data_IF_792121563584
#
_entry.id   IF_792121563584
#
_cell.length_a   1.000
_cell.length_b   1.000
_cell.length_c   1.000
_cell.angle_alpha   90.00
_cell.angle_beta   90.00
_cell.angle_gamma   90.00
#
_symmetry.space_group_name_H-M   'P 1'
#
loop_
_entity.id
_entity.type
_entity.pdbx_description
1 polymer ?
#
# COMPACT_ATOMS: atom_id res chain seq x y z
N UNK A 1 0.73 14.22 -42.22
CA UNK A 1 0.82 15.77 -41.92
C UNK A 1 -0.75 16.46 -42.13
N UNK A 2 -1.91 16.34 -42.83
CA UNK A 2 -3.09 17.16 -42.54
C UNK A 2 -3.79 16.50 -41.39
N UNK A 3 -3.97 15.17 -40.98
CA UNK A 3 -4.54 14.08 -39.80
C UNK A 3 -4.01 14.29 -39.41
N UNK A 4 -2.49 14.52 -38.69
CA UNK A 4 -1.86 15.15 -37.53
C UNK A 4 -2.20 16.13 -36.89
N UNK A 5 -1.94 17.26 -38.25
CA UNK A 5 -2.38 18.68 -37.70
C UNK A 5 -3.45 19.10 -37.19
N UNK A 6 -5.23 18.15 -38.18
CA UNK A 6 -6.47 18.01 -37.87
C UNK A 6 -6.54 17.52 -36.04
N UNK A 7 -5.99 16.18 -35.81
CA UNK A 7 -5.86 15.80 -34.42
C UNK A 7 -5.20 16.58 -33.29
N UNK A 8 -4.41 17.49 -33.68
CA UNK A 8 -3.31 18.17 -32.66
C UNK A 8 -4.42 19.16 -32.45
N UNK A 9 -4.82 20.01 -33.70
CA UNK A 9 -6.19 21.21 -33.13
C UNK A 9 -7.60 21.00 -32.28
N UNK A 10 -7.69 19.37 -32.72
CA UNK A 10 -9.14 18.90 -31.29
C UNK A 10 -8.43 18.50 -30.40
N UNK A 11 -7.28 18.24 -30.57
CA UNK A 11 -6.59 17.80 -28.78
C UNK A 11 -6.38 19.12 -28.15
N UNK A 12 -6.21 20.26 -28.80
CA UNK A 12 -6.01 21.46 -28.18
C UNK A 12 -7.33 22.14 -28.11
N UNK A 13 -8.07 22.21 -29.01
CA UNK A 13 -9.85 22.65 -28.64
C UNK A 13 -10.37 21.82 -27.38
N UNK A 14 -9.93 20.60 -26.98
CA UNK A 14 -10.77 20.04 -26.02
C UNK A 14 -10.25 20.09 -24.85
N UNK A 15 -8.95 20.34 -24.84
CA UNK A 15 -7.83 21.18 -23.92
C UNK A 15 -8.64 22.42 -23.38
N UNK A 16 -8.93 23.18 -23.99
CA UNK A 16 -8.48 24.25 -23.90
C UNK A 16 -10.77 24.17 -23.56
N UNK A 17 -11.43 23.67 -24.19
CA UNK A 17 -12.63 22.76 -23.41
C UNK A 17 -12.84 22.77 -21.57
N UNK A 18 -11.53 21.92 -21.17
CA UNK A 18 -11.81 21.35 -19.85
C UNK A 18 -12.23 22.18 -18.39
N UNK A 19 -12.98 21.85 -17.91
CA UNK A 19 -13.51 22.51 -16.36
C UNK A 19 -13.05 21.83 -15.27
N UNK A 20 -11.89 22.51 -14.64
CA UNK A 20 -11.60 22.02 -13.63
C UNK A 20 -11.90 21.29 -12.72
N UNK A 21 -12.16 20.14 -11.69
CA UNK A 21 -12.67 19.53 -11.23
C UNK A 21 -12.15 19.72 -9.50
N UNK A 22 -12.66 21.52 -9.21
CA UNK A 22 -12.19 21.76 -7.98
C UNK A 22 -13.12 21.91 -6.53
N UNK A 23 -14.61 21.20 -6.76
CA UNK A 23 -15.03 20.99 -5.45
C UNK A 23 -15.62 19.45 -5.60
N UNK A 24 -16.30 19.06 -4.20
CA UNK A 24 -17.08 17.86 -3.94
C UNK A 24 -18.59 17.57 -4.92
N UNK A 25 -19.05 19.05 -5.01
CA UNK A 25 -20.27 18.93 -6.34
C UNK A 25 -20.23 18.44 -7.68
N UNK A 26 -18.90 18.89 -8.04
CA UNK A 26 -18.44 18.80 -9.56
C UNK A 26 -17.97 17.25 -9.83
N UNK A 27 -17.31 17.10 -8.63
CA UNK A 27 -16.79 15.99 -8.56
C UNK A 27 -17.62 14.64 -8.16
N UNK A 28 -19.07 14.91 -7.55
CA UNK A 28 -19.89 13.94 -7.84
C UNK A 28 -20.80 13.81 -8.81
N UNK A 29 -21.16 15.26 -9.42
CA UNK A 29 -21.80 14.80 -10.52
C UNK A 29 -21.05 14.12 -11.79
N UNK A 30 -19.91 14.32 -12.04
CA UNK A 30 -19.29 13.30 -13.05
C UNK A 30 -18.92 12.62 -12.93
N UNK A 31 -18.83 11.45 -11.55
CA UNK A 31 -19.15 10.09 -10.70
C UNK A 31 -20.52 9.64 -10.96
N UNK A 32 -21.56 10.77 -10.84
CA UNK A 32 -23.16 10.44 -10.77
C UNK A 32 -23.05 10.05 -12.63
N UNK A 33 -22.36 10.87 -13.66
CA UNK A 33 -22.81 10.51 -14.34
C UNK A 33 -21.97 9.10 -15.26
N UNK A 34 -20.71 9.21 -14.61
CA UNK A 34 -19.93 7.96 -15.29
C UNK A 34 -20.90 6.51 -14.43
N UNK A 35 -21.16 6.59 -13.13
CA UNK A 35 -21.30 5.55 -12.21
C UNK A 35 -22.96 5.13 -12.96
N UNK A 36 -23.67 6.14 -13.06
CA UNK A 36 -25.50 6.37 -13.18
C UNK A 36 -26.07 6.07 -12.08
N UNK A 37 -25.00 6.10 -10.75
CA UNK A 37 -25.99 5.92 -9.75
C UNK A 37 -25.25 7.42 -8.30
N UNK A 38 -25.91 8.60 -8.26
CA UNK A 38 -26.37 9.46 -7.76
C UNK A 38 -25.80 9.07 -5.89
N UNK A 39 -25.96 8.19 -5.67
CA UNK A 39 -25.38 7.86 -3.99
C UNK A 39 -23.48 7.38 -3.99
N UNK A 40 -23.64 6.29 -5.12
CA UNK A 40 -22.02 6.25 -5.30
C UNK A 40 -21.22 7.50 -5.81
N UNK A 41 -22.07 8.65 -6.67
CA UNK A 41 -21.76 9.72 -6.96
C UNK A 41 -20.86 10.83 -5.93
N UNK A 42 -22.01 10.66 -5.02
CA UNK A 42 -22.15 11.69 -3.72
C UNK A 42 -20.95 11.27 -3.12
N UNK A 43 -20.42 9.82 -2.90
CA UNK A 43 -19.57 8.93 -2.12
C UNK A 43 -18.19 9.73 -2.59
N UNK A 44 -17.90 9.19 -4.11
CA UNK A 44 -16.72 9.25 -4.73
C UNK A 44 -16.56 10.74 -4.44
N UNK A 45 -17.74 11.53 -4.63
CA UNK A 45 -17.11 13.37 -4.35
C UNK A 45 -16.57 13.57 -3.20
N UNK A 46 -17.44 13.11 -2.02
CA UNK A 46 -16.46 13.28 -0.57
C UNK A 46 -15.16 12.87 -0.37
N UNK A 47 -15.22 11.93 -0.86
CA UNK A 47 -13.90 10.66 -0.59
C UNK A 47 -12.83 11.47 -1.52
N UNK A 48 -13.15 11.92 -2.67
CA UNK A 48 -12.00 12.78 -3.19
C UNK A 48 -11.77 14.58 -2.90
N UNK A 49 -12.95 14.83 -2.25
CA UNK A 49 -12.43 16.05 -1.89
C UNK A 49 -11.83 16.28 -0.41
N UNK A 50 -11.93 14.96 0.74
CA UNK A 50 -11.26 14.89 1.76
C UNK A 50 -9.48 14.16 1.78
N UNK A 51 -9.74 13.46 0.37
CA UNK A 51 -7.79 12.75 0.10
C UNK A 51 -7.51 13.42 -1.37
N UNK A 52 -8.04 14.51 -1.94
CA UNK A 52 -7.35 14.77 -2.93
C UNK A 52 -7.32 14.18 -4.42
N UNK A 53 -6.85 14.77 -5.43
CA UNK A 53 -6.94 14.26 -6.89
C UNK A 53 -6.16 12.76 -6.77
N UNK A 54 -5.21 12.55 -5.74
CA UNK A 54 -4.58 11.30 -6.40
C UNK A 54 -4.68 10.51 -5.28
N UNK A 55 -6.43 10.59 -4.60
CA UNK A 55 -6.71 9.14 -3.96
C UNK A 55 -6.95 7.97 -4.64
N UNK A 56 -5.86 7.08 -3.88
CA UNK A 56 -6.14 5.68 -4.27
C UNK A 56 -7.24 5.10 -3.42
N UNK A 57 -8.28 4.98 -4.81
CA UNK A 57 -9.77 4.23 -4.23
C UNK A 57 -10.21 2.96 -4.70
N UNK A 58 -10.00 1.78 -3.16
CA UNK A 58 -10.41 1.06 -3.95
C UNK A 58 -11.47 0.20 -3.49
N UNK A 59 -12.56 -0.38 -4.33
CA UNK A 59 -13.74 -0.53 -4.54
C UNK A 59 -13.79 -2.37 -4.03
N UNK A 60 -14.11 -2.64 -2.84
CA UNK A 60 -14.46 -3.98 -2.14
C UNK A 60 -15.96 -4.21 -2.63
N UNK A 61 -16.65 -5.94 -2.76
CA UNK A 61 -17.76 -5.96 -2.22
C UNK A 61 -17.72 -6.54 -0.90
N UNK A 62 -18.84 -6.32 -0.15
CA UNK A 62 -18.98 -6.95 0.96
C UNK A 62 -20.78 -7.31 1.02
N UNK A 63 -21.25 -8.19 2.30
CA UNK A 63 -22.41 -8.20 2.68
C UNK A 63 -23.35 -7.30 3.16
N UNK A 64 -24.16 -6.41 2.12
CA UNK A 64 -24.67 -5.46 2.95
C UNK A 64 -25.75 -4.77 2.02
N UNK A 65 -26.52 -3.94 2.14
CA UNK A 65 -27.48 -3.33 1.36
C UNK A 65 -27.49 -1.74 1.24
N UNK A 66 -26.52 -1.22 1.18
CA UNK A 66 -26.15 0.01 1.20
C UNK A 66 -24.24 0.23 1.12
N UNK A 67 -24.24 1.36 0.91
CA UNK A 67 -22.99 1.47 0.61
C UNK A 67 -22.35 2.22 1.75
N UNK A 68 -20.64 1.60 2.15
CA UNK A 68 -19.96 2.45 3.16
C UNK A 68 -18.83 2.47 2.88
N UNK A 69 -17.71 3.39 3.31
CA UNK A 69 -16.71 4.10 3.00
C UNK A 69 -15.79 3.84 4.55
N UNK A 70 -14.32 3.46 3.96
CA UNK A 70 -13.25 3.90 5.28
C UNK A 70 -11.77 4.41 4.50
N UNK A 71 -11.54 4.65 5.48
CA UNK A 71 -10.40 5.74 5.00
C UNK A 71 -9.32 5.53 5.64
N UNK A 72 -8.17 5.31 5.09
CA UNK A 72 -6.91 4.86 5.49
C UNK A 72 -5.72 5.95 5.34
N UNK A 73 -4.80 6.04 6.27
CA UNK A 73 -3.64 6.72 6.21
C UNK A 73 -2.72 5.93 5.86
N UNK A 74 -1.79 6.27 4.61
CA UNK A 74 -0.72 5.74 4.07
C UNK A 74 -1.13 4.86 3.11
N UNK A 75 -0.10 3.89 2.75
CA UNK A 75 -0.39 3.39 1.43
C UNK A 75 -0.29 2.08 1.83
N UNK A 76 -1.63 1.12 0.81
CA UNK A 76 -1.65 -0.09 0.78
C UNK A 76 -1.15 -1.56 -0.22
N UNK A 77 -0.05 -2.00 0.14
CA UNK A 77 0.75 -3.13 -1.03
C UNK A 77 -0.15 -4.47 -0.68
N UNK A 78 -0.47 -5.29 -1.76
CA UNK A 78 -0.74 -6.40 -1.71
C UNK A 78 0.00 -7.33 -1.53
N UNK A 79 0.54 -8.55 -0.11
CA UNK A 79 1.31 -8.73 0.31
C UNK A 79 0.98 -10.29 1.11
N UNK A 80 1.94 -10.62 1.87
CA UNK A 80 1.36 -11.81 2.96
C UNK A 80 2.58 -11.68 3.95
N UNK A 81 2.27 -12.08 5.10
CA UNK A 81 3.42 -12.47 6.04
C UNK A 81 3.84 -13.62 5.92
N UNK A 82 5.44 -13.64 6.06
CA UNK A 82 6.13 -14.60 6.03
C UNK A 82 6.24 -15.89 6.48
N UNK A 83 5.27 -16.00 8.10
CA UNK A 83 5.06 -16.98 9.01
C UNK A 83 4.63 -16.23 10.00
N UNK A 84 3.15 -17.18 10.38
CA UNK A 84 2.59 -17.51 11.65
C UNK A 84 3.12 -16.96 12.91
N UNK A 85 4.19 -16.78 13.10
CA UNK A 85 4.92 -16.89 14.13
C UNK A 85 5.58 -15.45 14.18
N UNK A 86 5.34 -14.67 13.28
CA UNK A 86 5.76 -13.19 13.47
C UNK A 86 4.31 -12.07 13.71
N UNK A 87 3.14 -12.84 13.83
CA UNK A 87 2.08 -12.07 14.18
C UNK A 87 1.68 -11.46 15.41
N UNK A 88 1.34 -10.41 15.72
CA UNK A 88 1.07 -10.19 16.99
C UNK A 88 -0.12 -10.07 17.83
N UNK A 89 -1.11 -10.34 16.48
CA UNK A 89 -2.66 -10.88 17.22
C UNK A 89 -2.73 -12.38 16.28
N UNK A 90 -2.54 -13.43 16.81
CA UNK A 90 -2.71 -14.70 16.23
C UNK A 90 -4.34 -14.85 16.12
N UNK A 91 -5.15 -14.29 16.66
CA UNK A 91 -6.79 -14.52 16.34
C UNK A 91 -7.18 -13.91 15.41
N UNK A 92 -6.42 -12.41 15.46
CA UNK A 92 -7.13 -11.34 13.61
C UNK A 92 -6.09 -12.14 12.82
N UNK A 93 -5.13 -12.66 13.21
CA UNK A 93 -3.91 -13.00 12.25
C UNK A 93 -3.19 -11.61 11.69
N UNK A 94 -3.01 -10.45 12.29
CA UNK A 94 -2.50 -9.59 12.16
C UNK A 94 -1.10 -9.28 12.95
N UNK A 95 -0.06 -8.41 12.21
CA UNK A 95 1.00 -7.76 12.79
C UNK A 95 0.71 -6.52 13.19
N UNK A 96 0.91 -6.05 14.00
CA UNK A 96 0.72 -4.19 14.28
C UNK A 96 2.12 -3.69 15.00
N UNK A 97 3.14 -3.47 14.49
CA UNK A 97 3.96 -2.63 14.71
C UNK A 97 4.27 -1.09 14.75
N UNK A 98 4.61 -1.05 15.75
CA UNK A 98 4.57 0.46 16.07
C UNK A 98 5.71 1.11 15.85
N UNK A 99 5.69 2.33 15.38
CA UNK A 99 7.12 3.28 14.88
C UNK A 99 7.85 1.92 14.36
N UNK A 100 7.73 1.38 13.42
CA UNK A 100 9.03 0.32 12.99
C UNK A 100 9.64 1.05 11.98
N UNK A 101 11.01 0.40 11.79
CA UNK A 101 12.15 0.56 11.09
C UNK A 101 11.35 -0.13 9.99
N UNK A 102 11.56 0.26 8.82
CA UNK A 102 11.21 -0.71 7.42
C UNK A 102 12.25 -1.13 6.80
N UNK A 103 12.39 -2.43 6.68
CA UNK A 103 13.74 -2.82 5.09
C UNK A 103 12.73 -3.48 4.29
N UNK A 104 13.48 -2.69 3.33
CA UNK A 104 12.89 -3.11 1.72
C UNK A 104 13.97 -3.94 0.71
N UNK A 105 13.86 -4.93 0.47
CA UNK A 105 14.90 -5.60 0.02
C UNK A 105 14.19 -6.47 -1.09
N UNK A 106 14.92 -6.73 -2.53
CA UNK A 106 14.67 -7.77 -2.92
C UNK A 106 15.55 -9.16 -2.75
N UNK A 107 16.24 -9.62 -1.91
CA UNK A 107 16.94 -10.03 -1.50
C UNK A 107 16.49 -11.47 -1.11
N UNK A 108 16.90 -12.63 -1.25
CA UNK A 108 16.64 -13.92 -0.20
C UNK A 108 16.95 -13.79 1.26
N UNK A 109 16.41 -13.74 2.59
CA UNK A 109 17.26 -13.81 3.76
C UNK A 109 16.78 -15.25 4.19
N UNK A 110 18.22 -16.38 4.08
CA UNK A 110 17.72 -17.48 4.46
C UNK A 110 18.31 -17.56 5.86
N UNK A 111 19.43 -16.62 6.16
CA UNK A 111 20.20 -17.43 7.26
C UNK A 111 20.07 -16.56 8.20
N UNK A 112 20.33 -17.23 9.49
CA UNK A 112 20.17 -16.35 10.62
C UNK A 112 21.26 -14.95 10.40
N UNK A 113 22.31 -15.00 10.09
CA UNK A 113 23.07 -13.83 10.34
C UNK A 113 21.93 -12.79 9.44
N UNK A 114 21.77 -12.98 8.54
CA UNK A 114 20.86 -11.93 7.11
C UNK A 114 20.04 -11.01 8.45
N UNK A 115 19.36 -12.16 9.42
CA UNK A 115 17.73 -11.69 10.62
C UNK A 115 19.06 -10.76 11.64
N UNK A 116 20.16 -11.28 11.78
CA UNK A 116 20.73 -10.22 13.25
C UNK A 116 21.45 -9.21 12.45
N UNK A 117 21.88 -9.27 11.41
CA UNK A 117 22.46 -8.69 11.04
C UNK A 117 21.48 -6.86 11.07
N UNK A 118 19.64 -6.93 10.89
CA UNK A 118 19.17 -5.96 10.65
C UNK A 118 18.79 -5.80 11.81
N UNK A 119 18.46 -7.06 12.67
CA UNK A 119 17.97 -6.60 14.23
C UNK A 119 18.76 -5.73 14.91
N UNK A 120 20.23 -5.62 14.58
CA UNK A 120 21.67 -5.00 15.30
C UNK A 120 21.35 -3.83 14.66
N UNK A 121 20.86 -3.41 13.34
CA UNK A 121 21.23 -2.26 12.91
C UNK A 121 20.09 -1.25 13.03
N UNK A 122 18.75 -1.92 13.53
CA UNK A 122 17.91 -1.39 14.25
C UNK A 122 17.84 -0.81 15.57
N UNK A 123 18.89 -1.82 16.15
CA UNK A 123 18.69 -1.46 17.74
C UNK A 123 19.84 -0.88 18.01
N UNK A 124 21.17 -0.47 17.13
CA UNK A 124 21.99 1.14 17.03
C UNK A 124 21.11 1.76 16.53
N UNK A 125 20.14 2.35 16.28
CA UNK A 125 19.56 3.16 15.57
C UNK A 125 18.13 3.55 16.58
N UNK A 126 18.61 2.52 17.88
CA UNK A 126 17.56 2.88 19.07
C UNK A 126 16.20 2.35 18.70
N UNK A 127 15.72 1.59 17.73
CA UNK A 127 14.40 1.33 17.57
C UNK A 127 14.17 -0.42 18.20
N UNK A 128 12.37 -0.21 18.29
CA UNK A 128 12.66 -1.61 18.87
C UNK A 128 11.01 -2.19 18.31
N UNK A 129 10.70 -1.79 17.10
CA UNK A 129 10.37 -2.67 15.98
C UNK A 129 11.01 -2.63 14.59
N UNK A 130 10.45 -3.40 13.49
CA UNK A 130 11.07 -3.83 12.67
C UNK A 130 9.91 -4.44 11.50
N UNK A 131 9.59 -3.64 10.37
CA UNK A 131 8.85 -4.76 9.18
C UNK A 131 10.03 -4.90 8.15
N UNK A 132 10.25 -6.12 8.15
CA UNK A 132 11.35 -6.39 7.01
C UNK A 132 10.06 -7.09 5.39
N UNK A 133 10.48 -6.17 4.69
CA UNK A 133 10.18 -6.66 3.11
C UNK A 133 10.94 -6.94 2.41
N UNK A 134 10.67 -8.53 2.07
CA UNK A 134 11.90 -9.30 1.31
C UNK A 134 11.51 -10.35 -0.15
N UNK A 135 11.84 -10.44 -0.87
CA UNK A 135 11.54 -11.41 -1.56
C UNK A 135 11.05 -13.17 -1.37
N UNK A 136 11.99 -13.39 -0.26
CA UNK A 136 11.45 -14.72 0.98
C UNK A 136 12.60 -14.95 1.58
N UNK A 137 12.07 -15.46 2.90
CA UNK A 137 12.55 -15.68 4.11
C UNK A 137 12.61 -17.17 4.60
N UNK A 138 13.86 -17.77 4.92
CA UNK A 138 14.11 -19.04 5.29
C UNK A 138 13.91 -19.40 6.92
N UNK A 139 13.64 -20.29 7.35
CA UNK A 139 13.55 -20.86 8.56
C UNK A 139 14.64 -20.68 9.96
N UNK A 140 15.89 -20.60 9.32
CA UNK A 140 16.66 -19.82 9.96
C UNK A 140 16.77 -18.38 10.64
N UNK A 141 16.06 -17.90 9.65
CA UNK A 141 16.19 -16.52 9.70
C UNK A 141 14.62 -15.77 10.70
N UNK A 142 13.89 -16.77 10.38
CA UNK A 142 12.63 -16.79 10.77
C UNK A 142 12.82 -16.54 12.87
N UNK A 143 13.68 -18.06 12.66
CA UNK A 143 13.49 -18.59 14.23
C UNK A 143 14.38 -16.90 15.04
N UNK A 144 15.22 -16.86 14.35
CA UNK A 144 16.04 -15.64 15.15
C UNK A 144 14.85 -14.53 15.33
N UNK A 145 13.97 -14.30 14.59
CA UNK A 145 13.22 -13.02 14.42
C UNK A 145 12.01 -13.37 15.72
N UNK A 146 11.47 -14.68 15.63
CA UNK A 146 10.88 -15.08 16.16
C UNK A 146 11.11 -15.07 18.10
N UNK A 147 12.44 -15.61 18.21
CA UNK A 147 12.88 -16.08 19.49
C UNK A 147 13.46 -14.32 19.84
N UNK A 148 13.85 -13.40 19.04
CA UNK A 148 13.72 -12.09 19.71
C UNK A 148 12.43 -11.19 20.00
N UNK A 149 10.94 -11.44 19.85
CA UNK A 149 9.93 -11.50 19.82
C UNK A 149 9.28 -11.54 21.15
N UNK A 150 9.84 -13.14 20.89
CA UNK A 150 9.50 -13.68 22.21
C UNK A 150 10.18 -13.28 23.53
N UNK A 151 11.09 -12.99 23.45
CA UNK A 151 12.02 -12.00 24.33
C UNK A 151 11.81 -10.60 24.51
N UNK A 152 10.95 -10.33 23.87
CA UNK A 152 10.41 -9.16 23.98
C UNK A 152 11.56 -7.40 23.79
N UNK A 153 12.43 -8.19 23.01
CA UNK A 153 13.68 -7.77 22.95
C UNK A 153 13.54 -6.54 21.95
N UNK A 154 12.95 -6.87 20.89
CA UNK A 154 12.71 -5.97 19.45
C UNK A 154 11.49 -6.71 19.00
N UNK A 155 10.31 -6.40 18.30
CA UNK A 155 9.16 -6.61 17.94
C UNK A 155 9.56 -6.60 16.54
N UNK A 156 9.51 -7.90 15.51
CA UNK A 156 9.49 -7.91 14.38
C UNK A 156 8.57 -8.53 13.79
N UNK A 157 8.37 -8.08 12.82
CA UNK A 157 7.59 -9.18 11.34
C UNK A 157 8.26 -9.42 9.60
N UNK A 158 8.15 -10.16 8.97
CA UNK A 158 8.59 -10.09 7.85
C UNK A 158 7.09 -10.36 6.58
N UNK A 159 7.17 -9.67 5.40
CA UNK A 159 6.16 -9.77 4.84
C UNK A 159 7.17 -9.92 3.31
N UNK A 160 6.23 -10.75 2.30
CA UNK A 160 6.46 -10.72 1.15
C UNK A 160 5.62 -10.00 0.13
N UNK A 161 6.12 -9.33 -0.86
CA UNK A 161 5.30 -8.59 -2.06
C UNK A 161 4.55 -9.76 -2.78
N UNK A 162 3.00 -9.93 -3.04
CA UNK A 162 3.06 -10.43 -4.16
C UNK A 162 2.56 -9.57 -5.27
N UNK A 163 3.35 -9.83 -5.55
CA UNK A 163 3.02 -9.02 -7.67
C UNK A 163 3.24 -10.40 -8.56
N UNK A 164 2.70 -10.47 -9.47
CA UNK A 164 2.57 -11.46 -10.37
C UNK A 164 2.88 -11.01 -11.49
N UNK A 165 4.48 -11.58 -12.30
CA UNK A 165 5.55 -11.00 -13.59
C UNK A 165 6.60 -10.49 -12.64
N UNK A 166 6.61 -9.39 -13.78
CA UNK A 166 7.62 -8.18 -13.43
C UNK A 166 8.12 -6.94 -12.58
N UNK A 167 6.81 -6.46 -12.32
CA UNK A 167 5.99 -5.67 -11.22
C UNK A 167 7.01 -5.13 -9.88
N UNK A 168 7.60 -6.40 -9.33
CA UNK A 168 8.02 -6.68 -8.39
C UNK A 168 9.11 -5.57 -8.00
N UNK A 169 10.09 -5.00 -8.85
CA UNK A 169 11.26 -3.90 -8.37
C UNK A 169 10.35 -2.90 -8.35
N UNK A 170 9.55 -2.64 -9.04
CA UNK A 170 9.14 -1.49 -9.53
C UNK A 170 8.25 -1.30 -7.91
N UNK A 171 7.08 -2.00 -6.97
CA UNK A 171 6.43 -1.58 -6.13
C UNK A 171 7.63 -2.02 -5.04
N UNK A 172 8.59 -2.36 -4.84
CA UNK A 172 10.07 -2.10 -4.06
C UNK A 172 10.28 -0.84 -3.92
N UNK A 173 10.34 -0.33 -5.14
CA UNK A 173 10.61 1.37 -5.11
C UNK A 173 9.87 1.82 -4.91
N UNK A 174 8.70 1.77 -4.68
CA UNK A 174 7.24 2.39 -4.43
C UNK A 174 7.62 2.40 -3.26
N UNK A 175 7.61 1.70 -2.17
CA UNK A 175 7.80 1.38 -0.92
C UNK A 175 9.23 2.01 -0.52
N UNK A 176 10.09 1.73 -1.53
CA UNK A 176 11.65 2.43 -0.60
C UNK A 176 11.36 4.21 -0.61
N UNK A 177 10.65 4.72 -1.45
CA UNK A 177 10.08 5.87 -1.37
C UNK A 177 9.11 6.50 -0.75
N UNK A 178 8.04 5.95 0.28
CA UNK A 178 7.13 6.41 1.44
C UNK A 178 7.81 6.15 2.24
#
# INVERSE_FOLDING_TARGET
HGVEAAVDAAVEAIDAMAIPLDNEETIAAVATAATGDAEIGKILGEMYDVLGPNANIIITGYIATYHDRAYHEGARFKGGYVSPYLLTDEVRRVAILENAHVLVTDQVMDTAESASKVLDAVVRRGGKAVLIICKRMGDKAIGVLTANNDRGTIQSCAATIKAYGDPRPEVLNDLAIL
#
